data_IF_322693010616
#
_entry.id   IF_322693010616
#
_cell.length_a   1.000
_cell.length_b   1.000
_cell.length_c   1.000
_cell.angle_alpha   90.00
_cell.angle_beta   90.00
_cell.angle_gamma   90.00
#
_symmetry.space_group_name_H-M   'P 1'
#
loop_
_entity.id
_entity.type
_entity.pdbx_description
1 polymer ?
#
# COMPACT_ATOMS: atom_id res chain seq x y z
N UNK A 1 -9.92 -1.31 32.67
CA UNK A 1 -8.77 -0.60 32.51
C UNK A 1 -8.06 -0.75 31.21
N UNK A 2 -8.65 0.54 30.16
CA UNK A 2 -8.67 0.87 28.62
C UNK A 2 -7.24 1.34 28.95
N UNK A 3 -6.33 0.66 27.78
CA UNK A 3 -4.82 1.20 27.67
C UNK A 3 -4.86 1.98 26.71
N UNK A 4 -4.52 2.92 27.37
CA UNK A 4 -4.28 3.96 26.13
C UNK A 4 -3.54 4.10 24.56
N UNK A 5 -3.71 4.18 23.48
CA UNK A 5 -3.29 3.91 22.21
C UNK A 5 -2.31 4.93 22.28
N UNK A 6 -0.74 4.49 22.57
CA UNK A 6 0.12 5.42 22.48
C UNK A 6 0.49 5.38 20.79
N UNK A 7 -0.01 6.27 19.91
CA UNK A 7 0.40 6.70 19.07
C UNK A 7 2.02 7.18 18.75
N UNK A 8 3.29 6.64 18.78
CA UNK A 8 4.27 6.87 18.93
C UNK A 8 5.34 6.05 17.83
N UNK A 9 5.13 6.28 16.16
CA UNK A 9 5.36 5.87 15.16
C UNK A 9 5.83 7.14 13.71
N UNK A 10 7.08 7.49 13.44
CA UNK A 10 7.20 8.04 12.45
C UNK A 10 7.14 6.64 11.66
N UNK A 11 5.88 6.96 10.98
CA UNK A 11 4.99 6.05 10.15
C UNK A 11 4.19 6.85 9.20
N UNK A 12 5.08 6.35 7.78
CA UNK A 12 4.25 7.12 6.25
C UNK A 12 2.85 5.58 6.51
N UNK A 13 1.97 6.38 5.88
CA UNK A 13 0.69 5.82 5.96
C UNK A 13 0.16 6.10 4.17
N UNK A 14 0.21 5.18 3.15
CA UNK A 14 0.31 5.13 2.29
C UNK A 14 -1.47 4.83 1.44
N UNK A 15 -1.95 5.88 0.97
CA UNK A 15 -3.43 5.25 0.67
C UNK A 15 -3.45 4.66 -0.96
N UNK A 16 -4.13 3.89 -1.66
CA UNK A 16 -4.33 3.45 -2.53
C UNK A 16 -4.19 4.33 -4.08
N UNK A 17 -4.28 5.38 -3.94
CA UNK A 17 -3.59 5.87 -4.79
C UNK A 17 -2.04 6.17 -5.39
N UNK A 18 -1.40 6.38 -3.99
CA UNK A 18 0.17 6.51 -3.52
C UNK A 18 0.60 4.53 -4.29
N UNK A 19 -0.01 3.43 -3.60
CA UNK A 19 0.32 2.53 -4.15
C UNK A 19 0.26 2.24 -5.77
N UNK A 20 -0.97 2.51 -5.94
CA UNK A 20 -0.82 2.48 -7.61
C UNK A 20 0.03 3.06 -8.00
N UNK A 21 0.84 4.18 -8.08
CA UNK A 21 1.40 5.06 -8.52
C UNK A 21 2.43 4.84 -8.50
N UNK A 22 3.21 4.32 -7.28
CA UNK A 22 4.48 3.82 -6.95
C UNK A 22 4.85 2.49 -7.70
N UNK A 23 3.82 1.52 -8.05
CA UNK A 23 4.18 0.41 -7.98
C UNK A 23 4.22 0.84 -9.78
N UNK A 24 3.42 1.47 -10.53
CA UNK A 24 3.57 1.32 -11.70
C UNK A 24 4.32 2.65 -12.07
N UNK A 25 5.44 2.92 -11.45
CA UNK A 25 6.82 3.76 -11.46
C UNK A 25 7.63 2.40 -11.84
N UNK A 26 7.07 1.24 -11.92
CA UNK A 26 8.53 0.31 -11.40
C UNK A 26 9.43 0.38 -10.27
N UNK A 27 10.05 1.44 -9.92
CA UNK A 27 10.47 2.40 -8.61
C UNK A 27 9.78 1.99 -7.10
N UNK A 28 9.09 1.10 -6.82
CA UNK A 28 8.31 1.44 -5.66
C UNK A 28 9.48 0.40 -4.43
N UNK A 29 10.26 -0.49 -5.18
CA UNK A 29 10.72 -0.67 -4.13
C UNK A 29 12.35 -0.02 -3.71
N UNK A 30 12.52 0.38 -4.84
CA UNK A 30 13.65 1.96 -4.81
C UNK A 30 13.48 3.04 -3.65
N UNK A 31 12.16 3.21 -3.68
CA UNK A 31 11.60 4.18 -3.05
C UNK A 31 11.23 4.07 -1.56
N UNK A 32 10.66 2.85 -1.13
CA UNK A 32 10.48 2.06 -0.53
C UNK A 32 11.57 1.85 0.40
N UNK A 33 12.78 1.70 0.02
CA UNK A 33 13.54 1.34 0.56
C UNK A 33 14.89 2.58 0.89
N UNK A 34 14.15 3.69 0.35
CA UNK A 34 15.37 5.42 -0.14
C UNK A 34 14.23 5.95 1.87
N UNK A 35 13.42 5.68 1.99
CA UNK A 35 12.20 6.02 3.27
C UNK A 35 13.20 5.74 4.68
N UNK A 36 13.48 6.58 5.19
CA UNK A 36 14.28 5.84 7.12
C UNK A 36 13.10 5.77 7.87
N UNK A 37 11.73 5.86 7.73
CA UNK A 37 11.00 5.12 8.34
C UNK A 37 9.71 4.20 7.92
N UNK A 38 9.07 3.50 8.62
CA UNK A 38 8.22 2.51 8.75
C UNK A 38 7.02 3.37 7.35
N UNK A 39 6.77 2.59 6.64
CA UNK A 39 5.76 2.51 5.67
C UNK A 39 4.49 1.46 5.85
N UNK A 40 3.36 2.15 6.05
CA UNK A 40 2.15 1.21 6.14
C UNK A 40 1.11 1.45 4.96
N UNK A 41 0.15 0.40 4.73
CA UNK A 41 -0.83 0.00 4.28
C UNK A 41 -2.00 -0.24 4.95
N UNK A 42 -3.05 0.15 4.41
CA UNK A 42 -3.97 -0.50 5.04
C UNK A 42 -4.79 -1.86 4.29
N UNK A 43 -4.88 -3.25 5.07
CA UNK A 43 -5.48 -4.32 4.32
C UNK A 43 -6.43 -4.48 3.39
N UNK A 44 -7.88 -3.28 3.76
CA UNK A 44 -8.27 -3.14 2.53
C UNK A 44 -7.81 -2.12 1.66
N UNK A 45 -6.44 -1.39 1.64
CA UNK A 45 -6.14 -0.74 0.35
C UNK A 45 -5.47 -2.19 -0.87
N UNK A 46 -4.91 -3.15 0.21
CA UNK A 46 -4.53 -4.29 -0.45
C UNK A 46 -5.31 -4.85 -1.08
N UNK A 47 -6.48 -5.13 -0.68
CA UNK A 47 -6.99 -6.68 -0.97
C UNK A 47 -8.50 -5.91 -1.74
N UNK A 48 -8.98 -4.54 -1.81
CA UNK A 48 -10.13 -4.16 -2.70
C UNK A 48 -9.82 -2.85 -3.29
N UNK A 49 -8.50 -1.70 -3.32
CA UNK A 49 -8.36 -0.94 -3.92
C UNK A 49 -7.20 -0.93 -4.77
N UNK A 50 -6.19 -1.12 -4.69
CA UNK A 50 -4.70 -1.22 -5.12
C UNK A 50 -5.28 -2.82 -5.91
N UNK A 51 -5.94 -3.22 -7.26
CA UNK A 51 -6.23 -3.95 -7.86
C UNK A 51 -5.53 -3.88 -9.20
N UNK A 52 -5.32 -2.70 -10.12
CA UNK A 52 -4.78 -2.81 -11.19
C UNK A 52 -3.80 -1.76 -11.49
N UNK A 53 -2.81 -1.75 -12.31
CA UNK A 53 -1.62 -0.94 -13.59
C UNK A 53 -2.37 -1.08 -15.13
N UNK A 54 -1.68 -0.09 -15.33
CA UNK A 54 -1.96 -0.24 -17.05
C UNK A 54 -0.59 -1.01 -17.45
N UNK A 55 -0.57 -2.27 -17.68
CA UNK A 55 0.51 -2.76 -18.28
C UNK A 55 1.10 -2.01 -19.37
N UNK A 56 2.90 -1.93 -19.96
CA UNK A 56 3.41 -1.62 -20.92
C UNK A 56 3.83 -0.05 -20.38
N UNK A 57 5.13 -0.27 -21.66
CA UNK A 57 5.83 1.43 -21.13
C UNK A 57 5.50 1.98 -22.88
N UNK A 58 5.16 3.25 -22.65
CA UNK A 58 5.08 4.14 -23.50
C UNK A 58 3.80 4.03 -24.41
N UNK A 59 3.71 4.40 -26.00
CA UNK A 59 2.46 4.25 -26.59
C UNK A 59 2.07 2.79 -26.94
N UNK A 60 2.76 1.59 -26.45
CA UNK A 60 3.06 0.33 -26.27
C UNK A 60 2.10 0.13 -25.02
N UNK A 61 1.78 0.67 -23.97
CA UNK A 61 -0.02 0.75 -23.03
C UNK A 61 -0.97 -0.11 -23.52
N UNK A 62 -0.46 -1.40 -24.48
CA UNK A 62 -1.35 -2.60 -24.51
C UNK A 62 -2.66 -2.36 -23.31
N UNK A 63 -3.79 -2.65 -23.47
CA UNK A 63 -5.36 -2.84 -22.75
C UNK A 63 -4.93 -3.46 -21.86
N UNK A 64 -4.16 -4.42 -21.54
CA UNK A 64 -3.88 -5.53 -20.68
C UNK A 64 -3.48 -4.82 -19.33
N UNK A 65 -4.05 -4.76 -18.04
CA UNK A 65 -3.87 -4.58 -16.87
C UNK A 65 -3.29 -5.53 -16.13
N UNK A 66 -2.48 -5.29 -14.98
CA UNK A 66 -1.36 -5.62 -14.40
C UNK A 66 -1.83 -5.76 -13.04
N UNK A 67 -2.29 -7.14 -12.53
CA UNK A 67 -2.69 -7.35 -11.07
C UNK A 67 -1.32 -6.13 -10.06
N UNK A 68 -1.30 -5.63 -9.39
CA UNK A 68 -0.97 -4.94 -8.06
C UNK A 68 0.15 -5.94 -7.57
N UNK A 69 0.74 -6.94 -7.27
CA UNK A 69 1.70 -7.67 -6.63
C UNK A 69 2.39 -6.63 -5.39
N UNK A 70 1.64 -6.81 -4.29
CA UNK A 70 2.23 -6.12 -3.13
C UNK A 70 2.98 -7.16 -2.02
N UNK A 71 2.83 -7.91 -2.62
CA UNK A 71 3.91 -9.67 -1.64
C UNK A 71 5.39 -9.30 -1.59
N UNK A 72 5.75 -9.24 -2.37
CA UNK A 72 7.30 -8.87 -2.05
C UNK A 72 7.96 -8.03 -1.43
N UNK A 73 6.80 -6.93 -1.51
CA UNK A 73 7.60 -6.00 -0.41
C UNK A 73 7.37 -5.69 1.18
N UNK A 74 6.22 -6.93 1.23
CA UNK A 74 5.92 -7.27 2.36
C UNK A 74 7.04 -8.24 3.15
N UNK A 75 6.64 -8.90 2.34
CA UNK A 75 7.85 -9.98 2.88
C UNK A 75 9.17 -9.92 2.91
N UNK A 76 9.84 -8.33 2.33
CA UNK A 76 10.61 -7.73 2.62
C UNK A 76 10.87 -6.89 3.59
N UNK A 77 9.67 -6.81 4.03
CA UNK A 77 9.70 -5.82 5.85
C UNK A 77 9.41 -4.25 4.97
N UNK A 78 9.81 -4.15 3.86
CA UNK A 78 9.38 -2.49 3.48
C UNK A 78 8.37 -1.78 2.93
N UNK A 79 7.16 -2.71 3.70
CA UNK A 79 5.81 -2.16 3.20
C UNK A 79 5.16 -3.18 4.43
N UNK A 80 4.02 -2.46 5.56
CA UNK A 80 3.46 -3.08 6.54
C UNK A 80 2.38 -3.06 6.45
N UNK A 81 1.35 -4.46 6.36
CA UNK A 81 0.04 -4.32 5.89
C UNK A 81 -0.45 -4.23 7.77
N UNK A 82 -1.65 -3.03 8.10
CA UNK A 82 -2.17 -2.83 9.28
C UNK A 82 -3.97 -2.36 8.60
N UNK A 83 -3.95 -3.19 9.41
CA UNK A 83 -5.53 -3.94 9.55
C UNK A 83 -6.24 -3.05 10.58
N UNK A 84 -7.42 -2.38 10.97
CA UNK A 84 -8.31 -1.61 12.12
C UNK A 84 -8.70 -3.18 12.75
N UNK A 85 -8.22 -3.12 13.63
CA UNK A 85 -8.91 -4.20 14.54
C UNK A 85 -10.13 -3.94 15.42
N UNK A 86 -10.83 -3.47 14.67
CA UNK A 86 -12.67 -3.46 15.42
C UNK A 86 -13.73 -3.12 14.16
N UNK A 87 -15.01 -4.43 14.06
CA UNK A 87 -15.89 -4.40 13.26
C UNK A 87 -16.54 -2.72 13.37
N UNK A 88 -15.82 -1.63 13.73
CA UNK A 88 -16.93 -0.06 14.38
C UNK A 88 -16.34 0.83 13.30
N UNK A 89 -15.26 -0.03 12.52
CA UNK A 89 -15.10 0.98 11.06
C UNK A 89 -15.87 0.54 9.64
N UNK A 90 -16.89 -0.23 10.02
CA UNK A 90 -18.04 -0.54 8.60
C UNK A 90 -19.28 0.75 8.70
N UNK A 91 -18.91 2.10 8.85
CA UNK A 91 -19.93 2.98 8.96
C UNK A 91 -19.81 3.08 7.54
N UNK A 92 -21.15 3.27 6.88
CA UNK A 92 -20.97 3.03 5.30
C UNK A 92 -21.26 4.60 5.06
N UNK A 93 -20.16 5.00 4.05
CA UNK A 93 -20.49 6.18 2.88
C UNK A 93 -21.56 5.41 1.83
#
# INVERSE_FOLDING_TARGET
>A
MTSDLVFSQDCIILDACCIINLYASGQMGNILQSISKSVAVAAYVRDEEALRIFGGFGEDATRKYERIDLQPFIDGGSLIVVSPDTEAENITF
#
